data_IF_179976762483
#
_entry.id   IF_179976762483
#
_cell.length_a   1.000
_cell.length_b   1.000
_cell.length_c   1.000
_cell.angle_alpha   90.00
_cell.angle_beta   90.00
_cell.angle_gamma   90.00
#
_symmetry.space_group_name_H-M   'P 1'
#
loop_
_entity.id
_entity.type
_entity.pdbx_description
1 polymer ?
#
# COMPACT_ATOMS: atom_id res chain seq x y z
N UNK A 1 -10.13 3.22 -1.04
CA UNK A 1 -8.96 4.09 -1.84
C UNK A 1 -7.84 2.98 -2.10
N UNK A 2 -7.60 3.30 -2.88
CA UNK A 2 -6.14 2.14 -3.91
C UNK A 2 -5.05 2.77 -2.78
N UNK A 3 -4.43 1.50 -2.26
CA UNK A 3 -3.44 1.65 -1.90
C UNK A 3 -1.75 2.08 -2.79
N UNK A 4 -0.99 2.95 -2.38
CA UNK A 4 -0.03 3.49 -3.27
C UNK A 4 0.30 2.52 -4.44
N UNK A 5 0.64 2.71 -5.33
CA UNK A 5 0.78 1.93 -6.56
C UNK A 5 2.11 1.62 -7.01
N UNK A 6 2.78 0.79 -7.55
CA UNK A 6 4.35 0.29 -7.76
C UNK A 6 4.86 1.18 -8.76
N UNK A 7 6.28 1.84 -8.03
CA UNK A 7 7.58 3.04 -8.37
C UNK A 7 7.45 3.06 -9.97
N UNK A 8 7.25 1.80 -10.83
CA UNK A 8 7.60 1.90 -12.19
C UNK A 8 5.94 2.32 -12.47
N UNK A 9 4.61 2.69 -12.03
CA UNK A 9 3.63 3.56 -12.58
C UNK A 9 3.96 5.00 -12.43
N UNK A 10 4.50 4.97 -11.43
CA UNK A 10 5.27 6.62 -10.93
C UNK A 10 6.08 7.40 -11.99
N UNK A 11 6.89 6.88 -11.94
CA UNK A 11 8.20 6.87 -13.47
C UNK A 11 8.14 6.92 -14.49
N UNK A 12 7.11 6.59 -15.14
CA UNK A 12 6.54 6.88 -16.85
C UNK A 12 6.73 8.06 -16.59
N UNK A 13 7.17 8.54 -18.14
CA UNK A 13 7.63 10.27 -18.78
C UNK A 13 6.21 10.08 -19.70
N UNK A 14 5.90 9.80 -20.28
CA UNK A 14 4.43 9.36 -21.09
C UNK A 14 3.29 8.83 -20.48
N UNK A 15 2.36 9.01 -21.71
CA UNK A 15 1.03 8.68 -21.26
C UNK A 15 0.84 6.79 -21.53
N UNK A 16 1.71 6.67 -22.54
CA UNK A 16 1.81 5.48 -23.28
C UNK A 16 2.70 4.46 -22.54
N UNK A 17 3.78 4.87 -22.05
CA UNK A 17 4.37 4.08 -20.61
C UNK A 17 3.58 3.88 -19.79
N UNK A 18 2.81 4.85 -19.14
CA UNK A 18 2.04 4.79 -18.33
C UNK A 18 1.16 3.50 -18.27
N UNK A 19 0.36 3.54 -19.34
CA UNK A 19 -0.83 2.57 -19.92
C UNK A 19 0.00 1.46 -19.47
N UNK A 20 0.84 0.79 -20.43
CA UNK A 20 1.64 -0.17 -21.03
C UNK A 20 2.10 -0.93 -19.30
N UNK A 21 2.33 0.22 -18.71
CA UNK A 21 2.73 -0.25 -16.85
C UNK A 21 1.51 -0.42 -16.24
N UNK A 22 0.52 0.01 -16.53
CA UNK A 22 -0.51 -0.06 -15.89
C UNK A 22 -1.64 -1.36 -16.32
N UNK A 23 -1.45 -1.80 -17.32
CA UNK A 23 -2.09 -3.06 -17.90
C UNK A 23 -1.59 -4.35 -17.31
N UNK A 24 0.17 -3.92 -17.55
CA UNK A 24 0.65 -5.49 -17.11
C UNK A 24 0.75 -5.14 -15.39
N UNK A 25 0.55 -4.19 -14.42
CA UNK A 25 0.27 -4.21 -13.26
C UNK A 25 -0.72 -4.61 -12.86
N UNK A 26 -2.22 -4.50 -13.73
CA UNK A 26 -2.98 -4.48 -13.29
C UNK A 26 -3.47 -6.24 -13.57
N UNK A 27 -2.96 -7.06 -14.71
CA UNK A 27 -2.74 -8.08 -15.36
C UNK A 27 -2.02 -8.89 -14.12
N UNK A 28 -1.13 -8.53 -13.45
CA UNK A 28 -0.32 -9.40 -12.28
C UNK A 28 -1.09 -9.50 -11.10
N UNK A 29 -1.93 -8.14 -10.81
CA UNK A 29 -2.75 -7.97 -9.77
C UNK A 29 -4.24 -8.43 -10.03
N UNK A 30 -4.46 -9.67 -11.17
CA UNK A 30 -5.74 -10.67 -11.14
C UNK A 30 -6.84 -9.47 -11.50
N UNK A 31 -6.48 -8.04 -11.84
CA UNK A 31 -7.60 -6.91 -12.23
C UNK A 31 -7.37 -6.20 -10.89
N UNK A 32 -7.48 -6.67 -9.70
CA UNK A 32 -7.64 -5.89 -8.33
C UNK A 32 -6.42 -5.52 -7.47
N UNK A 33 -5.09 -4.22 -7.66
CA UNK A 33 -4.80 -3.87 -6.90
C UNK A 33 -4.88 -4.11 -5.70
N UNK A 34 -3.82 -4.02 -4.71
CA UNK A 34 -4.15 -3.52 -3.11
C UNK A 34 -4.66 -2.63 -2.69
N UNK A 35 -5.54 -2.59 -2.05
CA UNK A 35 -6.58 -1.42 -1.52
C UNK A 35 -5.86 -1.08 0.24
N UNK A 36 -6.51 0.08 0.52
CA UNK A 36 -5.88 0.80 1.75
C UNK A 36 -6.76 0.41 2.76
N UNK A 37 -7.64 0.02 2.74
CA UNK A 37 -8.43 -1.10 3.90
C UNK A 37 -7.73 -2.40 4.38
N UNK A 38 -7.20 -2.96 3.10
CA UNK A 38 -6.52 -4.34 3.08
C UNK A 38 -4.99 -4.28 4.35
N UNK A 39 -4.83 -2.98 4.56
CA UNK A 39 -4.08 -2.55 6.04
C UNK A 39 -4.23 -3.24 7.07
N UNK A 40 -5.58 -3.19 7.22
CA UNK A 40 -6.12 -3.42 9.01
C UNK A 40 -6.12 -5.19 8.71
N UNK A 41 -5.64 -5.83 7.30
CA UNK A 41 -5.63 -6.96 7.55
C UNK A 41 -4.21 -7.81 7.93
N UNK A 42 -3.21 -6.21 8.11
CA UNK A 42 -1.57 -7.43 8.26
C UNK A 42 -1.54 -7.04 9.61
N UNK A 43 -1.60 -8.42 10.26
CA UNK A 43 -1.69 -8.47 11.68
C UNK A 43 -0.21 -8.84 12.00
N UNK A 44 0.19 -8.28 13.19
CA UNK A 44 1.74 -8.36 13.70
C UNK A 44 1.68 -10.15 13.75
N UNK A 45 3.04 -10.78 13.28
CA UNK A 45 3.32 -12.07 13.69
C UNK A 45 4.41 -12.20 12.44
N UNK A 46 4.70 -13.72 12.86
CA UNK A 46 5.78 -14.56 12.14
C UNK A 46 6.02 -13.77 10.35
N UNK A 47 4.44 -14.49 10.27
CA UNK A 47 4.39 -14.33 8.58
C UNK A 47 3.03 -13.67 8.46
N UNK A 48 3.26 -12.13 6.94
CA UNK A 48 2.84 -11.70 6.74
C UNK A 48 1.41 -12.05 5.41
N UNK A 49 0.26 -11.62 5.63
CA UNK A 49 -0.71 -12.45 4.38
C UNK A 49 0.48 -12.25 2.97
N UNK A 50 0.35 -13.12 2.12
CA UNK A 50 0.60 -13.33 0.71
C UNK A 50 0.42 -11.97 -0.22
N UNK A 51 -0.99 -11.18 -0.04
CA UNK A 51 -1.32 -10.21 -0.78
C UNK A 51 -0.32 -9.51 -0.32
N UNK A 52 -0.53 -8.91 1.03
CA UNK A 52 0.61 -7.87 1.51
C UNK A 52 2.30 -8.00 1.16
N UNK A 53 2.70 -9.33 1.60
CA UNK A 53 4.61 -9.00 0.80
C UNK A 53 3.90 -8.83 -0.55
N UNK A 54 2.93 -9.43 -1.56
CA UNK A 54 3.52 -8.61 -3.00
C UNK A 54 3.32 -7.45 -3.07
N UNK A 55 2.47 -6.85 -2.02
CA UNK A 55 2.55 -5.28 -2.71
C UNK A 55 3.35 -4.66 -1.64
N UNK A 56 4.20 -5.48 -0.71
CA UNK A 56 5.43 -4.83 -0.18
C UNK A 56 6.77 -4.81 -0.99
N UNK A 57 6.26 -5.77 -1.61
CA UNK A 57 8.11 -5.56 -3.11
C UNK A 57 7.62 -4.69 -3.86
N UNK A 58 6.62 -4.24 -4.03
CA UNK A 58 6.37 -3.04 -5.56
C UNK A 58 6.41 -2.24 -5.05
N UNK A 59 6.28 -1.84 -3.59
CA UNK A 59 6.54 -0.10 -3.04
C UNK A 59 7.31 0.24 -2.91
N UNK A 60 7.31 1.65 -3.25
CA UNK A 60 8.57 2.49 -3.21
C UNK A 60 8.45 2.83 -2.03
N UNK A 61 10.05 3.32 -1.31
CA UNK A 61 10.05 4.55 -0.26
C UNK A 61 8.54 5.81 -0.31
N UNK A 62 8.31 6.30 -1.11
CA UNK A 62 7.08 6.62 -0.92
C UNK A 62 5.78 5.81 -0.44
N UNK A 63 5.58 4.63 -1.31
CA UNK A 63 4.11 4.00 -0.45
C UNK A 63 4.38 3.51 0.79
N UNK A 64 6.13 3.17 0.87
CA UNK A 64 6.19 2.93 2.29
C UNK A 64 6.07 4.03 3.60
N UNK A 65 6.56 5.00 3.00
CA UNK A 65 6.44 6.61 4.04
C UNK A 65 4.94 6.67 4.08
N UNK A 66 3.86 6.08 3.31
CA UNK A 66 2.49 6.72 3.49
C UNK A 66 1.81 5.15 4.12
N UNK A 67 2.40 3.90 4.63
CA UNK A 67 2.12 3.25 5.39
C UNK A 67 2.75 3.40 6.94
N UNK A 68 3.83 4.30 7.10
CA UNK A 68 4.04 4.40 8.21
C UNK A 68 3.27 6.22 9.05
N UNK A 69 2.55 6.57 7.96
CA UNK A 69 2.09 8.10 8.25
C UNK A 69 0.47 7.14 8.88
N UNK A 70 0.05 6.15 8.29
CA UNK A 70 -1.22 5.71 8.44
C UNK A 70 -1.02 5.09 9.70
N UNK A 71 -0.19 3.90 10.38
CA UNK A 71 0.52 3.67 11.00
C UNK A 71 0.62 4.60 12.72
N UNK A 72 1.03 5.48 12.01
CA UNK A 72 1.30 7.03 13.43
C UNK A 72 -0.08 7.66 13.17
N UNK A 73 -0.83 7.89 12.20
CA UNK A 73 -2.31 8.14 12.50
C UNK A 73 -2.93 7.97 13.69
N UNK A 74 -2.94 5.86 12.95
CA UNK A 74 -3.66 5.07 14.62
C UNK A 74 -2.98 4.73 15.45
N UNK A 75 -2.13 5.28 15.40
CA UNK A 75 -1.44 5.44 17.16
C UNK A 75 -1.56 6.16 17.59
N UNK A 76 -1.60 7.23 16.89
CA UNK A 76 -2.02 8.71 17.99
C UNK A 76 -3.70 8.82 18.48
N UNK A 77 -4.25 8.09 17.50
CA UNK A 77 -5.46 7.98 18.02
C UNK A 77 -6.09 7.23 19.26
N UNK A 78 -5.58 6.04 19.30
CA UNK A 78 -5.41 5.07 20.39
C UNK A 78 -4.45 5.58 21.49
N UNK A 79 -3.66 6.22 21.34
CA UNK A 79 -3.10 7.01 22.72
C UNK A 79 -3.69 8.37 23.34
N UNK A 80 -4.89 8.76 22.02
CA UNK A 80 -5.78 10.10 22.28
C UNK A 80 -6.96 9.08 23.66
N UNK A 81 -7.60 8.51 22.82
CA UNK A 81 -8.50 7.56 23.45
C UNK A 81 -8.45 7.04 25.00
N UNK A 82 -7.26 6.35 25.40
CA UNK A 82 -6.59 6.12 26.26
C UNK A 82 -5.98 7.08 27.48
N UNK A 83 -5.85 8.44 26.82
CA UNK A 83 -5.84 9.06 27.82
C UNK A 83 -6.98 9.87 28.66
N UNK A 84 -8.21 9.43 27.70
CA UNK A 84 -9.27 10.58 28.44
C UNK A 84 -10.45 9.56 29.10
N UNK A 85 -9.89 8.53 29.68
CA UNK A 85 -10.10 7.46 31.09
C UNK A 85 -9.21 7.43 31.93
#
# INVERSE_FOLDING_TARGET
MPAPAAKILWLAQTEHEWNAHYIRWLARWSGEGYLQWEFDRIRPGIKMEERAEKWLEETDEFGMNMMLIVDAAEHRSVAFVAAVH
#
